data_IF_634949734436
#
_entry.id   IF_634949734436
#
_cell.length_a   1.000
_cell.length_b   1.000
_cell.length_c   1.000
_cell.angle_alpha   90.00
_cell.angle_beta   90.00
_cell.angle_gamma   90.00
#
_symmetry.space_group_name_H-M   'P 1'
#
loop_
_entity.id
_entity.type
_entity.pdbx_description
1 polymer ?
#
# COMPACT_ATOMS: atom_id res chain seq x y z
N UNK A 1 -22.32 -41.40 -13.99
CA UNK A 1 -22.17 -39.99 -14.82
C UNK A 1 -21.65 -38.55 -14.52
N UNK A 2 -22.65 -37.87 -13.29
CA UNK A 2 -22.67 -37.45 -12.83
C UNK A 2 -21.90 -36.66 -11.68
N UNK A 3 -20.93 -37.61 -11.29
CA UNK A 3 -19.74 -37.63 -10.30
C UNK A 3 -18.84 -36.48 -11.46
N UNK A 4 -18.42 -37.34 -12.69
CA UNK A 4 -17.30 -36.81 -13.33
C UNK A 4 -17.76 -35.18 -14.27
N UNK A 5 -18.87 -34.84 -14.18
CA UNK A 5 -19.31 -33.50 -14.03
C UNK A 5 -19.07 -32.16 -12.52
N UNK A 6 -18.73 -32.70 -11.74
CA UNK A 6 -18.64 -32.41 -10.71
C UNK A 6 -17.71 -32.05 -10.85
N UNK A 7 -16.66 -33.20 -10.71
CA UNK A 7 -15.16 -33.37 -10.75
C UNK A 7 -14.13 -32.47 -12.37
N UNK A 8 -14.87 -32.15 -13.33
CA UNK A 8 -14.48 -31.11 -14.25
C UNK A 8 -15.09 -30.08 -14.11
N UNK A 9 -15.71 -29.38 -13.54
CA UNK A 9 -15.55 -27.91 -12.88
C UNK A 9 -15.29 -27.63 -11.84
N UNK A 10 -14.76 -28.41 -11.31
CA UNK A 10 -13.95 -28.08 -10.08
C UNK A 10 -12.17 -28.02 -10.59
N UNK A 11 -12.05 -28.56 -11.59
CA UNK A 11 -10.74 -28.53 -12.94
C UNK A 11 -10.84 -27.37 -13.57
N UNK A 12 -12.23 -26.72 -13.62
CA UNK A 12 -12.33 -25.52 -15.06
C UNK A 12 -12.35 -23.96 -14.15
N UNK A 13 -12.19 -24.25 -12.71
CA UNK A 13 -12.07 -22.67 -12.38
C UNK A 13 -10.43 -22.91 -12.03
N UNK A 14 -9.60 -23.50 -12.16
CA UNK A 14 -8.67 -23.46 -12.08
C UNK A 14 -7.66 -23.24 -13.51
N UNK A 15 -8.65 -22.20 -14.12
CA UNK A 15 -8.48 -21.89 -15.34
C UNK A 15 -7.32 -21.25 -15.22
N UNK A 16 -5.93 -21.45 -16.04
CA UNK A 16 -4.13 -21.13 -15.52
C UNK A 16 -4.73 -19.49 -16.04
N UNK A 17 -4.87 -18.27 -15.63
CA UNK A 17 -4.88 -16.52 -15.96
C UNK A 17 -3.53 -16.58 -16.85
N UNK A 18 -4.56 -16.28 -18.28
CA UNK A 18 -3.11 -16.37 -19.18
C UNK A 18 -1.99 -15.78 -19.18
N UNK A 19 -0.46 -15.86 -19.24
CA UNK A 19 0.62 -15.44 -19.08
C UNK A 19 0.35 -13.67 -19.42
N UNK A 20 -0.57 -13.39 -20.88
CA UNK A 20 -0.47 -12.12 -21.43
C UNK A 20 -1.45 -11.55 -20.06
N UNK A 21 -2.71 -11.81 -19.77
CA UNK A 21 -3.52 -11.12 -18.93
C UNK A 21 -2.80 -10.59 -17.68
N UNK A 22 -1.54 -11.61 -16.67
CA UNK A 22 -0.70 -11.16 -16.55
C UNK A 22 -0.01 -9.96 -16.56
N UNK A 23 0.76 -10.22 -17.55
CA UNK A 23 1.76 -9.24 -17.72
C UNK A 23 1.05 -7.73 -18.56
N UNK A 24 -0.21 -7.91 -18.97
CA UNK A 24 -1.23 -6.65 -19.34
C UNK A 24 -1.40 -6.14 -17.88
N UNK A 25 -2.19 -6.75 -17.26
CA UNK A 25 -2.59 -6.09 -15.42
C UNK A 25 -0.98 -5.47 -15.04
N UNK A 26 -0.37 -6.45 -14.85
CA UNK A 26 0.89 -5.44 -14.39
C UNK A 26 1.59 -4.61 -14.85
N UNK A 27 1.86 -4.34 -16.29
CA UNK A 27 2.22 -3.15 -17.02
C UNK A 27 1.30 -2.37 -16.81
N UNK A 28 -0.48 -2.16 -16.79
CA UNK A 28 -1.03 -1.29 -16.34
C UNK A 28 -0.50 -0.52 -15.21
N UNK A 29 0.04 -1.06 -14.03
CA UNK A 29 -0.27 -1.28 -12.84
C UNK A 29 1.34 0.18 -12.90
N UNK A 30 2.05 -0.78 -13.57
CA UNK A 30 3.50 -0.51 -13.10
C UNK A 30 3.65 1.03 -14.39
N UNK A 31 2.60 0.94 -15.38
CA UNK A 31 2.55 2.99 -15.53
C UNK A 31 1.75 3.66 -15.46
N UNK A 32 1.01 3.06 -14.61
CA UNK A 32 0.37 3.99 -13.65
C UNK A 32 0.96 4.94 -12.70
N UNK A 33 1.36 3.87 -11.82
CA UNK A 33 2.31 4.04 -10.95
C UNK A 33 3.42 4.71 -11.55
N UNK A 34 4.29 4.44 -12.03
CA UNK A 34 5.70 4.59 -12.51
C UNK A 34 5.38 6.11 -13.28
N UNK A 35 4.08 6.84 -13.66
CA UNK A 35 3.95 8.16 -14.20
C UNK A 35 4.64 9.23 -13.17
N UNK A 36 3.53 8.62 -11.78
CA UNK A 36 3.84 9.82 -10.27
C UNK A 36 4.99 9.79 -10.03
N UNK A 37 6.04 9.33 -10.70
CA UNK A 37 7.44 9.71 -10.21
C UNK A 37 7.69 10.74 -11.01
N UNK A 38 7.07 11.30 -11.90
CA UNK A 38 7.20 13.02 -12.43
C UNK A 38 6.54 14.14 -11.03
N UNK A 39 5.73 14.09 -10.38
CA UNK A 39 5.02 14.17 -8.98
C UNK A 39 6.25 14.44 -7.76
N UNK A 40 7.00 13.54 -7.85
CA UNK A 40 8.10 12.93 -6.89
C UNK A 40 9.16 14.33 -7.52
N UNK A 41 9.55 13.89 -8.68
CA UNK A 41 10.53 14.80 -9.28
C UNK A 41 10.36 16.21 -9.38
N UNK A 42 9.50 16.95 -9.24
CA UNK A 42 9.08 18.16 -9.34
C UNK A 42 8.88 18.55 -7.61
N UNK A 43 8.38 17.71 -6.78
CA UNK A 43 8.24 18.17 -5.29
C UNK A 43 9.69 18.09 -4.70
N UNK A 44 10.57 17.37 -5.48
CA UNK A 44 11.89 16.91 -5.03
C UNK A 44 12.77 18.31 -5.21
N UNK A 45 12.92 18.60 -6.13
CA UNK A 45 13.55 20.10 -7.46
C UNK A 45 12.99 21.31 -6.42
N UNK A 46 11.88 21.35 -6.15
CA UNK A 46 10.57 22.59 -5.38
C UNK A 46 11.08 22.34 -4.05
N UNK A 47 11.41 21.26 -3.41
CA UNK A 47 11.97 21.15 -2.24
C UNK A 47 13.88 21.77 -1.75
N UNK A 48 14.42 22.27 -2.94
CA UNK A 48 15.56 22.58 -2.65
C UNK A 48 16.53 21.22 -2.92
N UNK A 49 16.32 20.34 -3.51
CA UNK A 49 16.97 18.99 -3.91
C UNK A 49 17.65 19.26 -4.94
N UNK A 50 19.15 18.98 -5.40
CA UNK A 50 19.39 19.06 -6.68
C UNK A 50 19.39 18.01 -7.70
N UNK A 51 19.42 18.28 -8.93
CA UNK A 51 19.06 16.82 -9.67
C UNK A 51 19.71 15.93 -9.58
N UNK A 52 21.59 15.59 -9.11
CA UNK A 52 21.41 14.45 -8.94
C UNK A 52 21.17 14.04 -7.52
N UNK A 53 21.14 14.38 -6.79
CA UNK A 53 20.23 14.28 -4.87
C UNK A 53 19.02 13.65 -5.36
N UNK A 54 17.99 14.13 -6.26
CA UNK A 54 16.68 13.68 -6.72
C UNK A 54 16.67 12.23 -7.13
N UNK A 55 17.82 11.93 -8.26
CA UNK A 55 17.96 10.92 -9.19
C UNK A 55 18.25 9.95 -8.04
N UNK A 56 19.30 10.46 -7.55
CA UNK A 56 20.28 9.22 -6.87
C UNK A 56 18.81 8.81 -5.45
N UNK A 57 17.73 9.71 -5.10
CA UNK A 57 17.51 8.78 -3.83
C UNK A 57 15.78 8.49 -4.58
N UNK A 58 15.43 8.88 -5.76
CA UNK A 58 14.67 7.79 -7.06
C UNK A 58 15.64 5.95 -7.38
N UNK A 59 16.50 6.66 -7.34
CA UNK A 59 17.10 5.19 -7.69
C UNK A 59 17.40 3.67 -6.45
N UNK A 60 17.64 4.92 -5.22
CA UNK A 60 18.43 3.35 -4.34
C UNK A 60 17.64 3.85 -3.19
N UNK A 61 16.45 4.82 -2.63
CA UNK A 61 15.16 4.45 -2.03
C UNK A 61 13.87 4.43 -2.50
N UNK A 62 14.39 3.37 -3.69
CA UNK A 62 12.71 2.70 -4.08
C UNK A 62 11.54 2.79 -3.72
N UNK A 63 11.12 3.58 -3.03
CA UNK A 63 10.05 3.58 -2.70
C UNK A 63 9.37 4.69 -2.08
N UNK A 64 8.09 4.92 -3.07
CA UNK A 64 7.77 6.45 -3.39
C UNK A 64 7.39 6.84 -1.94
N UNK A 65 6.31 6.15 -1.11
CA UNK A 65 5.68 6.74 0.03
C UNK A 65 6.95 7.49 1.10
N UNK A 66 8.01 6.22 1.45
CA UNK A 66 8.95 6.77 2.03
C UNK A 66 10.00 8.24 1.27
N UNK A 67 9.95 8.56 -0.04
CA UNK A 67 10.34 9.09 -0.81
C UNK A 67 9.99 10.52 -0.21
N UNK A 68 8.49 10.52 -0.93
CA UNK A 68 8.06 12.25 -0.75
C UNK A 68 8.10 12.22 1.26
N UNK A 69 7.89 11.24 1.91
CA UNK A 69 7.98 11.96 3.77
C UNK A 69 9.52 12.58 3.68
N UNK A 70 10.47 11.72 3.19
CA UNK A 70 11.92 12.29 3.34
C UNK A 70 12.11 13.81 2.73
N UNK A 71 11.77 13.43 2.04
CA UNK A 71 11.27 15.49 0.87
C UNK A 71 10.92 16.39 1.23
N UNK A 72 9.42 15.76 1.83
CA UNK A 72 8.76 16.50 2.73
C UNK A 72 9.14 17.06 4.20
N UNK A 73 9.71 16.62 4.93
CA UNK A 73 10.13 16.65 6.26
C UNK A 73 11.17 17.62 5.67
N UNK A 74 12.30 17.28 4.98
CA UNK A 74 13.21 18.28 4.47
C UNK A 74 12.89 19.61 4.26
N UNK A 75 11.67 19.84 3.28
CA UNK A 75 10.85 20.93 3.06
C UNK A 75 10.77 21.72 4.21
N UNK A 76 9.76 21.22 5.10
CA UNK A 76 9.35 21.65 6.11
C UNK A 76 10.93 22.27 7.26
N UNK A 77 12.08 22.18 6.74
CA UNK A 77 12.83 22.14 7.56
C UNK A 77 13.71 21.45 8.85
N UNK A 78 12.89 20.37 8.07
CA UNK A 78 13.31 19.14 9.64
C UNK A 78 14.95 18.53 9.06
N UNK A 79 15.12 18.01 10.33
CA UNK A 79 16.56 17.67 10.42
C UNK A 79 16.90 16.04 9.25
N UNK A 80 17.67 16.10 8.70
CA UNK A 80 17.97 15.39 7.08
C UNK A 80 17.78 13.79 8.34
N UNK A 81 18.38 13.41 9.49
CA UNK A 81 17.97 12.92 10.29
C UNK A 81 16.96 11.66 10.57
N UNK A 82 16.26 12.53 11.00
CA UNK A 82 14.79 12.93 11.40
C UNK A 82 13.76 12.24 10.15
N UNK A 83 14.21 13.38 9.25
CA UNK A 83 13.28 12.91 7.65
C UNK A 83 13.78 11.37 7.54
N UNK A 84 15.33 11.00 7.38
CA UNK A 84 15.57 10.26 6.86
C UNK A 84 15.05 8.80 8.25
N UNK A 85 15.14 8.99 8.78
CA UNK A 85 14.58 7.97 10.06
C UNK A 85 12.52 8.01 9.84
N UNK A 86 12.11 8.72 9.56
CA UNK A 86 10.38 8.60 9.23
C UNK A 86 10.72 8.20 8.15
N UNK A 87 11.05 8.20 6.92
CA UNK A 87 11.23 7.44 5.78
C UNK A 87 11.42 6.15 6.21
N UNK A 88 12.63 5.65 6.72
CA UNK A 88 13.13 4.20 7.38
C UNK A 88 11.84 3.65 7.40
N UNK A 89 11.30 4.23 8.58
CA UNK A 89 10.23 3.51 9.55
C UNK A 89 8.49 3.17 8.55
N UNK A 90 8.54 4.41 7.57
CA UNK A 90 7.49 4.26 6.70
C UNK A 90 7.50 3.07 5.67
N UNK A 91 8.85 2.75 5.29
CA UNK A 91 9.65 1.61 4.55
C UNK A 91 9.90 0.67 5.33
N UNK A 92 9.64 0.40 6.39
CA UNK A 92 9.59 -0.98 7.12
C UNK A 92 8.34 -2.39 6.73
N UNK A 93 7.20 -1.93 5.92
CA UNK A 93 6.35 -2.56 5.32
C UNK A 93 7.45 -3.62 4.59
N UNK A 94 7.85 -2.67 3.24
CA UNK A 94 8.72 -3.74 2.22
C UNK A 94 9.10 -4.57 2.59
N UNK A 95 9.74 -4.63 4.07
CA UNK A 95 10.81 -5.32 4.50
C UNK A 95 9.74 -7.56 5.00
N UNK A 96 8.48 -6.52 5.53
CA UNK A 96 7.72 -7.81 5.71
C UNK A 96 7.12 -8.16 4.42
N UNK A 97 6.92 -7.58 3.15
CA UNK A 97 6.40 -8.26 1.95
C UNK A 97 7.84 -8.93 1.74
N UNK A 98 9.39 -8.13 1.86
CA UNK A 98 10.13 -9.31 1.22
C UNK A 98 10.35 -10.72 2.06
N UNK A 99 9.64 -10.80 3.04
CA UNK A 99 9.92 -12.21 3.83
C UNK A 99 8.55 -13.31 3.44
N UNK A 100 7.69 -12.58 3.15
CA UNK A 100 6.67 -13.13 2.68
C UNK A 100 6.25 -13.50 0.76
N UNK A 101 7.37 -12.65 0.49
CA UNK A 101 7.40 -12.84 -1.25
C UNK A 101 8.43 -13.49 -1.53
N UNK A 102 10.17 -13.63 -0.79
CA UNK A 102 10.74 -14.58 -0.87
C UNK A 102 10.44 -15.77 -0.78
N UNK A 103 9.41 -16.59 0.00
CA UNK A 103 8.93 -17.93 0.02
C UNK A 103 8.12 -18.31 -1.58
N UNK A 104 7.37 -17.14 -2.18
CA UNK A 104 6.22 -17.59 -2.54
C UNK A 104 7.10 -17.20 -4.47
N UNK A 105 7.82 -16.11 -4.27
CA UNK A 105 9.18 -15.98 -5.58
C UNK A 105 9.91 -17.67 -5.61
N UNK A 106 10.49 -17.54 -4.21
CA UNK A 106 11.65 -18.84 -4.56
C UNK A 106 13.06 -18.24 -5.08
N UNK A 107 13.20 -17.66 -5.65
CA UNK A 107 14.17 -16.94 -5.85
C UNK A 107 15.60 -17.04 -6.06
N UNK A 108 16.87 -17.75 -7.18
CA UNK A 108 17.72 -18.06 -6.91
C UNK A 108 18.63 -16.84 -5.59
N UNK A 109 19.29 -17.29 -4.56
CA UNK A 109 20.42 -16.05 -3.95
C UNK A 109 21.12 -14.97 -4.85
N UNK A 110 21.29 -15.43 -6.01
CA UNK A 110 21.83 -13.86 -6.15
C UNK A 110 21.14 -12.84 -7.07
N UNK A 111 19.96 -13.16 -7.32
CA UNK A 111 19.11 -12.29 -7.80
C UNK A 111 18.19 -11.24 -6.43
N UNK A 112 18.78 -12.01 -5.23
CA UNK A 112 17.20 -11.72 -3.86
C UNK A 112 17.74 -10.13 -3.57
N UNK A 113 19.29 -9.50 -3.63
CA UNK A 113 19.40 -8.27 -3.43
C UNK A 113 18.64 -7.32 -4.30
N UNK A 114 18.47 -7.62 -5.96
CA UNK A 114 17.93 -6.87 -6.68
C UNK A 114 16.55 -7.02 -6.56
N UNK A 115 16.26 -8.07 -6.41
CA UNK A 115 14.79 -8.16 -6.19
C UNK A 115 13.76 -7.95 -4.78
N UNK A 116 14.91 -7.52 -3.52
CA UNK A 116 14.51 -6.89 -2.23
C UNK A 116 13.90 -5.48 -2.97
N UNK A 117 14.88 -4.73 -4.21
CA UNK A 117 15.20 -3.14 -4.21
C UNK A 117 13.21 -3.18 -4.86
N UNK A 118 12.58 -4.17 -5.29
CA UNK A 118 11.72 -3.84 -5.93
C UNK A 118 10.75 -4.24 -5.14
N UNK A 119 10.85 -4.83 -4.10
CA UNK A 119 9.42 -5.44 -3.24
C UNK A 119 8.86 -3.53 -2.59
N UNK A 120 8.03 -3.36 -3.25
CA UNK A 120 6.68 -2.26 -2.36
C UNK A 120 5.81 -2.90 -2.63
N UNK A 121 4.43 -1.66 -2.21
CA UNK A 121 3.50 -2.19 -2.14
C UNK A 121 2.83 -2.82 -3.64
N UNK A 122 2.95 -1.90 -4.83
CA UNK A 122 2.50 -2.17 -5.85
C UNK A 122 2.89 -3.70 -6.48
N UNK A 123 3.97 -4.30 -6.39
CA UNK A 123 4.70 -5.05 -6.71
C UNK A 123 4.07 -6.15 -5.97
N UNK A 124 3.80 -6.64 -4.46
CA UNK A 124 3.85 -7.16 -3.70
C UNK A 124 2.36 -7.63 -4.16
N UNK A 125 1.10 -6.15 -3.93
CA UNK A 125 -0.11 -6.33 -4.62
C UNK A 125 -0.24 -7.38 -5.76
N UNK A 126 0.33 -6.89 -7.03
CA UNK A 126 -0.05 -7.70 -8.26
C UNK A 126 0.96 -9.37 -7.84
N UNK A 127 1.79 -9.41 -7.71
CA UNK A 127 2.37 -10.88 -7.37
C UNK A 127 1.70 -11.60 -6.24
N UNK A 128 0.44 -10.96 -5.76
CA UNK A 128 -0.46 -12.17 -4.37
C UNK A 128 -1.39 -12.16 -5.20
N UNK A 129 -1.50 -11.36 -6.35
CA UNK A 129 -2.63 -11.62 -6.89
C UNK A 129 -3.09 -12.96 -8.07
N UNK A 130 -1.44 -13.36 -8.19
CA UNK A 130 -1.60 -14.50 -9.17
C UNK A 130 -1.79 -15.93 -8.37
N UNK A 131 -2.35 -16.72 -9.37
CA UNK A 131 -2.82 -17.80 -8.70
C UNK A 131 -1.72 -18.87 -8.77
N UNK A 132 -1.05 -19.09 -10.06
CA UNK A 132 0.81 -19.69 -9.87
C UNK A 132 1.53 -19.08 -10.05
N UNK A 133 3.02 -19.81 -9.50
CA UNK A 133 4.37 -19.28 -8.67
C UNK A 133 4.71 -18.73 -10.24
N UNK A 134 4.34 -19.50 -11.08
CA UNK A 134 4.94 -18.91 -12.35
C UNK A 134 4.40 -17.33 -12.98
N UNK A 135 3.37 -17.07 -12.69
CA UNK A 135 2.10 -15.84 -12.94
C UNK A 135 2.77 -14.77 -12.21
N UNK A 136 2.91 -15.07 -10.65
CA UNK A 136 3.44 -14.75 -9.21
C UNK A 136 5.14 -13.91 -10.17
N UNK A 137 6.04 -14.33 -10.54
CA UNK A 137 7.26 -14.02 -11.17
C UNK A 137 6.72 -13.61 -11.76
N UNK A 138 6.50 -13.44 -12.93
CA UNK A 138 5.80 -12.73 -14.21
C UNK A 138 5.07 -11.17 -13.87
N UNK A 139 4.22 -11.17 -12.91
CA UNK A 139 3.93 -10.53 -12.74
C UNK A 139 4.40 -9.34 -11.63
N UNK A 140 5.68 -10.03 -10.70
CA UNK A 140 6.43 -9.40 -10.09
C UNK A 140 7.41 -8.79 -11.09
N UNK A 141 8.01 -9.20 -11.50
CA UNK A 141 9.10 -8.87 -13.02
C UNK A 141 8.68 -7.74 -13.64
N UNK A 142 7.37 -7.93 -14.28
CA UNK A 142 7.18 -6.92 -15.11
C UNK A 142 6.23 -5.64 -14.64
N UNK A 143 5.80 -5.72 -13.16
CA UNK A 143 5.65 -4.40 -12.40
C UNK A 143 6.62 -3.94 -12.03
N UNK A 144 8.09 -4.74 -11.21
CA UNK A 144 9.16 -4.19 -11.12
C UNK A 144 9.90 -3.21 -11.57
N UNK A 145 10.03 -4.18 -13.29
CA UNK A 145 10.74 -3.16 -14.31
C UNK A 145 9.67 -2.55 -14.83
N UNK A 146 8.89 -2.18 -15.02
CA UNK A 146 8.41 -1.22 -15.99
C UNK A 146 8.00 0.02 -14.82
N UNK A 147 7.90 -0.27 -13.89
CA UNK A 147 7.27 1.17 -12.33
C UNK A 147 8.89 1.16 -12.36
N UNK A 148 9.59 0.49 -11.46
CA UNK A 148 11.32 1.18 -11.89
C UNK A 148 12.19 1.91 -13.11
N UNK A 149 11.56 1.59 -14.61
CA UNK A 149 12.13 2.45 -15.30
C UNK A 149 11.50 3.51 -15.62
N UNK A 150 9.85 3.62 -15.47
CA UNK A 150 9.24 4.42 -15.75
C UNK A 150 8.89 6.01 -14.73
N UNK A 151 9.37 5.04 -13.23
CA UNK A 151 9.35 6.14 -12.48
C UNK A 151 10.60 6.79 -11.98
N UNK A 152 11.76 6.09 -12.76
CA UNK A 152 13.12 6.87 -12.39
C UNK A 152 13.11 8.16 -13.88
N UNK A 153 12.50 7.64 -15.14
CA UNK A 153 12.38 8.55 -15.95
C UNK A 153 11.69 9.82 -15.91
N UNK A 154 10.26 9.57 -15.24
CA UNK A 154 9.16 10.52 -15.15
C UNK A 154 9.98 11.52 -13.52
N UNK A 155 10.58 11.29 -13.00
CA UNK A 155 11.29 11.97 -11.47
C UNK A 155 12.12 12.84 -12.40
N UNK A 156 13.08 12.08 -13.29
CA UNK A 156 14.20 13.02 -13.49
C UNK A 156 13.46 14.12 -14.83
N UNK A 157 12.24 13.62 -15.82
CA UNK A 157 11.50 15.06 -16.33
C UNK A 157 10.96 15.94 -15.39
N UNK A 158 10.65 15.19 -14.45
CA UNK A 158 9.79 15.93 -13.51
C UNK A 158 11.26 16.95 -12.70
N UNK A 159 11.64 17.05 -12.38
CA UNK A 159 13.24 17.67 -11.73
C UNK A 159 13.48 18.79 -12.67
N UNK A 160 13.94 18.54 -13.96
CA UNK A 160 14.55 19.14 -15.12
C UNK A 160 13.39 19.92 -15.64
N UNK A 161 11.81 19.68 -15.70
CA UNK A 161 10.48 20.36 -15.63
C UNK A 161 10.51 21.08 -14.52
N UNK A 162 10.96 21.24 -13.15
CA UNK A 162 10.94 22.09 -12.35
C UNK A 162 11.96 23.15 -12.29
N UNK A 163 13.13 22.67 -13.33
CA UNK A 163 14.40 23.42 -13.47
C UNK A 163 13.94 24.60 -14.32
N UNK A 164 13.58 23.93 -15.50
CA UNK A 164 13.20 24.63 -16.58
C UNK A 164 11.97 26.01 -16.20
N UNK A 165 11.09 25.73 -14.96
CA UNK A 165 10.35 26.73 -14.80
C UNK A 165 10.84 28.11 -14.22
N UNK A 166 12.20 27.73 -13.94
CA UNK A 166 12.93 28.96 -13.21
C UNK A 166 12.28 29.02 -11.49
N UNK A 167 12.02 30.47 -11.61
CA UNK A 167 11.88 31.44 -9.95
C UNK A 167 10.15 30.70 -9.81
N UNK A 168 10.24 29.39 -9.28
CA UNK A 168 8.52 28.42 -8.88
C UNK A 168 8.33 29.54 -7.63
N UNK A 169 8.96 30.04 -6.57
CA UNK A 169 8.23 31.38 -5.69
C UNK A 169 7.97 32.54 -6.51
N UNK A 170 8.52 33.26 -7.61
CA UNK A 170 8.06 34.40 -8.09
C UNK A 170 6.26 33.91 -8.87
N UNK A 171 5.94 32.76 -9.29
CA UNK A 171 4.95 32.08 -10.01
C UNK A 171 4.29 31.56 -8.49
N UNK A 172 4.35 31.74 -7.76
CA UNK A 172 3.22 30.63 -6.97
C UNK A 172 3.25 29.11 -7.06
N UNK A 173 4.11 28.49 -7.70
CA UNK A 173 4.47 27.43 -8.08
C UNK A 173 5.71 26.61 -6.71
N UNK A 174 5.35 27.16 -5.09
CA UNK A 174 5.94 26.81 -4.12
C UNK A 174 4.83 25.63 -3.51
N UNK A 175 3.43 25.80 -4.17
CA UNK A 175 2.50 25.53 -3.43
C UNK A 175 1.80 23.89 -4.68
N UNK A 176 2.69 23.97 -5.78
CA UNK A 176 2.87 23.52 -6.81
C UNK A 176 3.61 21.60 -6.36
N UNK A 177 3.85 21.32 -5.91
CA UNK A 177 4.19 20.39 -5.08
C UNK A 177 3.47 19.64 -4.43
N UNK A 178 3.17 20.17 -3.47
CA UNK A 178 2.30 19.61 -2.67
C UNK A 178 0.57 19.80 -3.17
N UNK A 179 0.17 20.19 -4.52
CA UNK A 179 -0.57 20.59 -5.13
C UNK A 179 -1.02 19.50 -6.09
N UNK A 180 0.09 18.93 -6.46
CA UNK A 180 0.43 18.09 -7.41
C UNK A 180 0.24 16.14 -6.96
N UNK A 181 1.14 16.54 -5.73
CA UNK A 181 0.66 15.41 -4.70
C UNK A 181 -0.67 15.29 -4.22
N UNK A 182 -1.64 16.49 -3.98
CA UNK A 182 -3.17 15.93 -3.43
C UNK A 182 -3.34 16.01 -4.92
N UNK A 183 -3.75 16.16 -5.68
CA UNK A 183 -4.39 15.78 -7.05
C UNK A 183 -3.96 14.67 -7.54
N UNK A 184 -2.89 14.07 -7.15
CA UNK A 184 -2.64 12.50 -7.15
C UNK A 184 -3.06 11.76 -6.32
N UNK A 185 -3.29 12.20 -5.18
CA UNK A 185 -3.75 11.13 -4.18
C UNK A 185 -5.46 11.70 -4.27
N UNK A 186 -5.89 12.31 -4.19
CA UNK A 186 -7.43 12.57 -4.55
C UNK A 186 -8.18 11.63 -5.35
N UNK A 187 -7.86 11.17 -6.63
CA UNK A 187 -8.23 9.78 -6.84
C UNK A 187 -8.08 8.61 -5.92
N UNK A 188 -6.97 8.48 -5.09
CA UNK A 188 -6.79 7.49 -4.51
C UNK A 188 -7.88 7.51 -2.97
N UNK A 189 -8.19 8.08 -2.85
CA UNK A 189 -8.93 8.56 -1.94
C UNK A 189 -10.78 8.24 -1.87
N UNK A 190 -11.32 6.82 -2.20
CA UNK A 190 -12.57 6.52 -2.44
C UNK A 190 -13.27 5.85 -1.44
N UNK A 191 -12.58 5.07 -0.53
CA UNK A 191 -13.61 5.19 0.55
C UNK A 191 -13.68 6.04 1.54
N UNK A 192 -14.52 5.61 2.18
CA UNK A 192 -15.03 6.08 3.28
C UNK A 192 -13.69 6.29 4.57
N UNK A 193 -13.45 5.05 4.58
CA UNK A 193 -12.32 4.44 5.95
C UNK A 193 -11.19 5.15 5.23
N UNK A 194 -10.62 5.21 3.70
CA UNK A 194 -9.36 6.08 3.59
C UNK A 194 -9.86 7.69 3.50
N UNK A 195 -10.69 8.34 3.37
CA UNK A 195 -11.09 9.61 3.57
C UNK A 195 -11.21 9.93 5.31
N UNK A 196 -11.86 9.31 5.97
CA UNK A 196 -11.40 8.94 7.23
C UNK A 196 -10.00 9.25 8.01
N UNK A 197 -8.95 8.42 7.43
CA UNK A 197 -7.81 8.31 7.86
C UNK A 197 -6.89 8.93 7.29
N UNK A 198 -7.33 9.81 6.03
CA UNK A 198 -6.90 11.37 5.50
C UNK A 198 -6.99 12.25 6.30
N UNK A 199 -8.19 12.56 6.66
CA UNK A 199 -8.53 13.24 7.22
C UNK A 199 -8.02 13.26 9.04
N UNK A 200 -7.65 11.86 9.37
CA UNK A 200 -6.98 12.22 10.99
C UNK A 200 -5.62 12.31 10.48
N UNK A 201 -4.56 12.13 9.45
CA UNK A 201 -3.60 11.95 9.46
C UNK A 201 -3.38 13.41 9.10
N UNK A 202 -4.06 14.21 8.49
CA UNK A 202 -4.08 15.94 8.54
C UNK A 202 -4.52 16.47 9.92
N UNK A 203 -5.33 16.07 10.51
CA UNK A 203 -5.42 16.48 11.85
C UNK A 203 -4.70 16.54 12.85
N UNK A 204 -3.58 14.96 13.09
CA UNK A 204 -2.79 14.81 14.30
C UNK A 204 -1.29 15.49 13.40
N UNK A 205 -1.26 15.75 12.04
CA UNK A 205 0.04 16.36 11.10
C UNK A 205 -0.18 17.90 11.85
N UNK A 206 -1.04 18.72 11.40
CA UNK A 206 -1.50 19.61 11.88
C UNK A 206 -1.33 20.36 13.48
N UNK A 207 -1.92 19.50 13.90
CA UNK A 207 -1.93 19.75 15.56
C UNK A 207 -0.76 19.67 16.08
N UNK A 208 0.15 18.56 15.98
CA UNK A 208 1.68 18.60 16.33
C UNK A 208 2.71 19.31 15.57
N UNK A 209 2.29 19.95 14.00
CA UNK A 209 3.47 20.59 13.72
C UNK A 209 4.13 21.52 15.08
N UNK A 210 3.10 22.61 16.15
CA UNK A 210 3.72 23.81 16.36
C UNK A 210 4.35 23.03 17.98
N UNK A 211 4.31 21.36 18.23
CA UNK A 211 4.43 20.94 19.36
C UNK A 211 6.31 19.86 19.25
N UNK A 212 6.18 19.49 17.89
CA UNK A 212 6.98 18.43 17.94
C UNK A 212 8.22 18.67 16.60
N UNK A 213 9.61 18.32 17.06
CA UNK A 213 10.14 18.66 15.71
C UNK A 213 10.09 18.22 14.50
N UNK A 214 10.46 19.11 13.59
CA UNK A 214 10.37 18.90 12.29
C UNK A 214 10.17 17.58 11.77
N UNK A 215 9.51 16.42 10.95
CA UNK A 215 9.31 15.25 10.62
C UNK A 215 8.55 14.31 11.33
N UNK A 216 8.76 14.71 13.18
CA UNK A 216 7.99 13.99 13.45
C UNK A 216 6.62 14.08 13.83
N UNK A 217 5.52 15.24 13.09
CA UNK A 217 4.52 14.53 13.17
C UNK A 217 3.52 14.01 11.90
N UNK A 218 4.87 13.85 11.00
CA UNK A 218 4.55 12.73 9.52
C UNK A 218 4.48 11.70 10.20
N UNK A 219 5.17 11.39 11.23
CA UNK A 219 5.15 9.49 11.40
C UNK A 219 3.98 9.36 12.62
N UNK A 220 3.67 10.48 13.52
CA UNK A 220 2.47 10.30 14.21
C UNK A 220 1.11 10.33 13.24
N UNK A 221 1.15 10.86 12.08
CA UNK A 221 0.11 11.07 11.18
C UNK A 221 -0.09 9.42 10.45
N UNK A 222 1.36 8.92 10.14
CA UNK A 222 0.86 7.26 10.04
C UNK A 222 -0.02 6.74 10.74
N UNK A 223 0.26 6.74 12.07
CA UNK A 223 -0.30 6.11 12.94
C UNK A 223 -1.86 6.08 12.86
N UNK A 224 -2.68 7.04 12.27
CA UNK A 224 -4.07 7.48 11.82
C UNK A 224 -4.61 6.26 11.08
N UNK A 225 -3.72 5.19 10.20
CA UNK A 225 -4.00 4.30 9.63
C UNK A 225 -4.21 2.80 10.44
N UNK A 226 -3.78 2.74 11.32
CA UNK A 226 -4.22 1.53 12.61
C UNK A 226 -5.05 1.92 13.70
N UNK A 227 -4.82 3.38 14.01
CA UNK A 227 -6.23 3.98 14.75
C UNK A 227 -8.05 3.71 13.92
N UNK A 228 -7.51 3.88 12.81
CA UNK A 228 -9.15 3.65 12.34
C UNK A 228 -9.12 2.66 11.87
N UNK A 229 -8.30 1.60 11.17
CA UNK A 229 -8.79 0.22 11.48
C UNK A 229 -9.01 -0.59 12.20
N UNK A 230 -8.90 -0.09 13.44
CA UNK A 230 -8.94 -0.80 14.66
C UNK A 230 -9.99 -0.07 15.47
N UNK A 231 -10.62 1.01 15.06
CA UNK A 231 -12.13 1.47 15.27
C UNK A 231 -13.12 0.78 14.40
N UNK A 232 -12.86 0.96 13.47
CA UNK A 232 -13.46 -0.01 12.63
C UNK A 232 -13.60 -1.53 12.69
N UNK A 233 -12.95 -2.31 12.91
CA UNK A 233 -12.21 -2.95 13.49
C UNK A 233 -13.42 -4.01 14.27
N UNK A 234 -14.35 -2.91 15.96
CA UNK A 234 -14.31 -2.90 16.90
C UNK A 234 -15.38 -2.25 16.46
N UNK A 235 -15.99 -1.33 15.42
CA UNK A 235 -17.41 -1.20 15.21
C UNK A 235 -18.43 -2.78 14.38
N UNK A 236 -17.30 -3.30 13.48
CA UNK A 236 -18.24 -4.14 12.84
C UNK A 236 -18.17 -5.35 13.80
N UNK A 237 -17.45 -5.39 14.92
CA UNK A 237 -17.19 -6.47 16.04
C UNK A 237 -18.92 -6.12 16.49
N UNK A 238 -19.17 -4.94 17.09
CA UNK A 238 -20.11 -4.50 18.11
C UNK A 238 -21.73 -4.96 17.32
N UNK A 239 -22.02 -4.37 15.77
CA UNK A 239 -22.99 -4.59 15.19
C UNK A 239 -23.15 -6.31 14.97
N UNK A 240 -21.88 -6.96 14.80
CA UNK A 240 -22.20 -8.51 14.94
C UNK A 240 -22.89 -8.92 16.38
N UNK A 241 -22.52 -8.74 17.59
CA UNK A 241 -23.09 -8.97 18.33
C UNK A 241 -24.48 -8.58 18.60
N UNK A 242 -24.80 -7.14 17.80
CA UNK A 242 -26.30 -6.61 18.44
C UNK A 242 -27.25 -7.54 17.60
N UNK A 243 -26.73 -7.39 16.25
CA UNK A 243 -27.67 -8.60 15.29
C UNK A 243 -27.47 -10.34 15.98
N UNK A 244 -26.67 -10.74 16.76
CA UNK A 244 -26.71 -11.98 17.21
C UNK A 244 -27.59 -12.16 18.33
N UNK A 245 -28.01 -10.54 19.01
CA UNK A 245 -28.72 -10.49 20.36
C UNK A 245 -29.87 -10.32 20.09
N UNK A 246 -30.64 -10.10 18.81
CA UNK A 246 -31.48 -9.37 18.58
C UNK A 246 -32.14 -10.78 18.02
N UNK A 247 -31.11 -11.34 17.37
CA UNK A 247 -31.93 -12.86 16.84
C UNK A 247 -32.31 -13.92 18.16
N UNK A 248 -31.62 -14.07 18.86
CA UNK A 248 -32.00 -14.39 20.19
C UNK A 248 -32.79 -14.15 21.30
N UNK A 249 -33.24 -12.66 20.94
CA UNK A 249 -34.47 -12.00 21.77
C UNK A 249 -35.63 -12.18 20.47
N UNK A 250 -35.21 -12.63 19.66
CA UNK A 250 -36.83 -12.96 18.80
C UNK A 250 -36.77 -14.31 18.31
N UNK A 251 -36.35 -15.88 19.17
CA UNK A 251 -36.35 -17.02 19.27
C UNK A 251 -37.30 -17.15 19.92
N UNK A 252 -38.22 -17.74 19.56
CA UNK A 252 -39.30 -18.74 20.29
C UNK A 252 -38.65 -19.30 21.50
N UNK A 253 -39.64 -19.68 23.01
CA UNK A 253 -39.17 -20.04 23.86
C UNK A 253 -39.07 -21.46 23.64
N UNK A 254 -38.91 -22.68 23.00
CA UNK A 254 -39.13 -23.93 22.83
C UNK A 254 -37.65 -24.38 22.23
N UNK A 255 -36.63 -24.77 23.26
CA UNK A 255 -35.44 -25.80 23.56
C UNK A 255 -34.96 -25.72 24.74
N UNK A 256 -35.42 -25.40 25.71
CA UNK A 256 -34.60 -25.67 26.91
C UNK A 256 -35.39 -26.61 27.87
N UNK A 257 -35.90 -27.55 27.34
CA UNK A 257 -36.48 -28.68 28.49
C UNK A 257 -36.41 -29.98 26.98
N UNK A 258 -35.02 -30.52 26.83
CA UNK A 258 -35.45 -32.19 26.30
C UNK A 258 -33.93 -32.72 26.67
N UNK A 259 -33.25 -32.70 27.72
CA UNK A 259 -31.75 -32.72 28.33
C UNK A 259 -31.87 -33.35 29.59
N UNK A 260 -32.65 -34.67 29.85
CA UNK A 260 -32.43 -35.50 31.41
C UNK A 260 -33.50 -36.69 31.23
N UNK A 261 -32.80 -37.61 31.72
CA UNK A 261 -32.96 -39.30 32.27
C UNK A 261 -32.69 -40.12 30.84
N UNK A 262 -31.98 -41.04 30.88
CA UNK A 262 -31.51 -42.45 31.39
C UNK A 262 -31.85 -43.46 30.74
N UNK A 263 -31.83 -44.56 30.00
CA UNK A 263 -30.60 -45.45 30.56
C UNK A 263 -30.27 -46.13 29.52
N UNK A 264 -28.73 -46.65 29.31
CA UNK A 264 -28.68 -47.95 28.28
C UNK A 264 -29.00 -48.77 28.70
N UNK A 265 -30.17 -50.16 28.84
CA UNK A 265 -30.14 -51.18 29.52
C UNK A 265 -29.60 -52.16 28.89
N UNK A 266 -28.71 -53.03 29.67
CA UNK A 266 -28.17 -54.64 29.26
C UNK A 266 -29.10 -55.33 29.00
N UNK A 267 -29.12 -56.69 27.93
CA UNK A 267 -29.22 -58.58 28.07
C UNK A 267 -30.58 -57.91 27.30
N UNK A 268 -30.01 -58.51 25.77
CA UNK A 268 -30.55 -60.56 25.60
C UNK A 268 -30.50 -60.68 24.10
#
# INVERSE_FOLDING_TARGET
MAQRTALADLTADDAEKPDRAVVRDALGVGVAVGLSGFAFGVTSAGSGLGLLQTCALSLLVFTGASQFALVGALAAGGSPFTAAAGAFFLGVRNAFYGLRLSQLLALPRAVRPFAAQWVIDETTAVTLAQPTRRARRIGFTVTGLTLYVLWNLTTLLGALGAKAIGDTRAWGLDAAGPAVFLALLAPMLKTTTERAVAGLAVLLGLALLPVLPAGVPVLVAALAAPIALVAEGRRAGRGRQDIGAAQERGAPPESRAAGGSTDPEEDR
#
